data_IF_608770995165
#
_entry.id   IF_608770995165
#
_cell.length_a   1.000
_cell.length_b   1.000
_cell.length_c   1.000
_cell.angle_alpha   90.00
_cell.angle_beta   90.00
_cell.angle_gamma   90.00
#
_symmetry.space_group_name_H-M   'P 1'
#
loop_
_entity.id
_entity.type
_entity.pdbx_description
1 polymer ?
#
# COMPACT_ATOMS: atom_id res chain seq x y z
N UNK A 1 61.92 9.82 45.15
CA UNK A 1 62.48 8.97 43.79
C UNK A 1 60.90 7.81 44.14
N UNK A 2 59.72 7.91 43.41
CA UNK A 2 58.84 8.04 42.27
C UNK A 2 59.72 6.29 41.16
N UNK A 3 58.88 5.41 41.53
CA UNK A 3 58.63 4.70 40.09
C UNK A 3 57.62 3.75 40.20
N UNK A 4 56.18 4.09 40.35
CA UNK A 4 55.10 3.67 40.40
C UNK A 4 55.09 3.09 39.07
N UNK A 5 54.48 1.49 38.38
CA UNK A 5 54.18 1.16 37.32
C UNK A 5 53.07 1.44 37.64
N UNK A 6 52.16 1.77 36.81
CA UNK A 6 50.59 2.24 36.19
C UNK A 6 50.31 1.34 34.74
N UNK A 7 50.24 0.02 35.05
CA UNK A 7 50.17 -0.78 33.41
C UNK A 7 48.47 -0.34 33.04
N UNK A 8 48.21 0.55 32.40
CA UNK A 8 46.95 0.56 31.51
C UNK A 8 46.36 0.25 30.98
N UNK A 9 45.67 -0.79 30.95
CA UNK A 9 44.98 -1.72 30.52
C UNK A 9 43.78 -0.54 29.71
N UNK A 10 43.71 -1.19 28.38
CA UNK A 10 42.79 -0.09 27.38
C UNK A 10 41.47 -1.20 27.10
N UNK A 11 40.64 -1.17 27.93
CA UNK A 11 39.42 -1.62 27.70
C UNK A 11 38.31 -1.32 26.41
N UNK A 12 38.62 -2.15 25.37
CA UNK A 12 38.02 -2.32 23.99
C UNK A 12 36.75 -2.82 23.91
N UNK A 13 35.78 -1.64 24.11
CA UNK A 13 34.41 -2.46 24.09
C UNK A 13 33.92 -2.76 22.89
N UNK A 14 33.78 -3.83 22.30
CA UNK A 14 32.67 -4.16 21.05
C UNK A 14 31.19 -4.02 21.05
N UNK A 15 31.33 -2.87 20.06
CA UNK A 15 29.68 -2.99 20.04
C UNK A 15 28.57 -3.90 19.08
N UNK A 16 28.84 -4.58 19.24
CA UNK A 16 27.96 -5.62 18.24
C UNK A 16 26.38 -4.65 18.20
N UNK A 17 26.28 -4.68 16.90
CA UNK A 17 25.43 -3.82 16.44
C UNK A 17 24.37 -5.12 15.65
N UNK A 18 23.49 -6.11 16.72
CA UNK A 18 22.28 -6.15 15.53
C UNK A 18 22.05 -5.70 14.53
N UNK A 19 22.60 -5.75 12.98
CA UNK A 19 21.77 -5.35 12.08
C UNK A 19 20.70 -6.20 12.08
N UNK A 20 19.46 -5.73 12.44
CA UNK A 20 18.17 -6.10 11.45
C UNK A 20 18.02 -6.26 10.52
N UNK A 21 18.21 -7.10 9.54
CA UNK A 21 17.66 -7.52 8.38
C UNK A 21 16.30 -7.03 8.42
N UNK A 22 16.14 -5.53 7.36
CA UNK A 22 14.85 -5.14 7.33
C UNK A 22 14.71 -5.78 6.16
N UNK A 23 13.81 -6.88 5.80
CA UNK A 23 12.81 -7.04 4.95
C UNK A 23 11.72 -5.97 4.58
N UNK A 24 11.65 -6.50 2.97
CA UNK A 24 10.71 -5.68 1.87
C UNK A 24 9.98 -6.89 1.44
N UNK A 25 8.61 -6.68 1.86
CA UNK A 25 8.07 -7.85 1.02
C UNK A 25 7.33 -7.37 -0.38
N UNK A 26 7.36 -7.87 -1.64
CA UNK A 26 7.06 -7.54 -2.69
C UNK A 26 5.46 -8.29 -2.71
N UNK A 27 4.76 -7.16 -3.43
CA UNK A 27 3.26 -7.59 -3.54
C UNK A 27 2.90 -6.94 -4.53
N UNK A 28 2.21 -8.11 -5.64
CA UNK A 28 2.06 -8.20 -6.96
C UNK A 28 0.11 -8.45 -7.05
N UNK A 29 0.02 -7.21 -7.87
CA UNK A 29 -1.77 -7.23 -7.21
C UNK A 29 -2.35 -7.05 -8.86
N UNK A 30 -3.59 -6.90 -9.31
CA UNK A 30 -3.98 -6.88 -10.55
C UNK A 30 -5.33 -8.02 -10.74
N UNK A 31 -5.86 -7.69 -12.12
CA UNK A 31 -6.65 -8.38 -12.80
C UNK A 31 -6.41 -9.34 -13.34
N UNK A 32 -7.10 -10.61 -13.92
CA UNK A 32 -6.79 -11.63 -14.97
C UNK A 32 -6.95 -10.74 -16.09
N UNK A 33 -5.79 -11.25 -17.10
CA UNK A 33 -6.25 -10.66 -18.54
C UNK A 33 -7.10 -10.82 -19.24
N UNK A 34 -7.73 -10.18 -20.01
CA UNK A 34 -8.43 -10.52 -21.06
C UNK A 34 -9.88 -10.97 -20.33
N UNK A 35 -9.98 -10.11 -18.82
CA UNK A 35 -11.25 -10.56 -18.01
C UNK A 35 -11.72 -8.75 -18.05
N UNK A 36 -12.41 -8.31 -19.16
CA UNK A 36 -12.72 -6.99 -19.07
C UNK A 36 -13.66 -6.63 -18.00
N UNK A 37 -13.03 -5.17 -17.69
CA UNK A 37 -13.87 -5.06 -16.36
C UNK A 37 -14.62 -3.53 -16.87
N UNK A 38 -16.07 -3.74 -16.23
CA UNK A 38 -17.15 -2.76 -16.35
C UNK A 38 -17.71 -2.02 -15.37
N UNK A 39 -18.13 -1.32 -15.62
CA UNK A 39 -18.10 0.07 -15.15
C UNK A 39 -20.17 -0.55 -15.11
N UNK A 40 -21.06 0.48 -13.93
CA UNK A 40 -22.52 -0.24 -13.38
C UNK A 40 -23.34 0.21 -14.15
N UNK A 41 -22.84 0.12 -15.97
CA UNK A 41 -23.78 0.12 -16.76
C UNK A 41 -23.21 -1.13 -18.00
N UNK A 42 -22.67 -1.65 -17.83
CA UNK A 42 -22.10 -2.46 -17.69
C UNK A 42 -20.75 -2.59 -19.25
N UNK A 43 -20.59 -1.42 -19.61
CA UNK A 43 -19.84 -0.57 -20.36
C UNK A 43 -18.10 -0.79 -19.74
N UNK A 44 -17.12 -1.62 -20.69
CA UNK A 44 -15.77 -1.39 -20.37
C UNK A 44 -15.25 -0.11 -19.87
N UNK A 45 -14.42 -0.36 -18.40
CA UNK A 45 -13.93 1.11 -18.41
C UNK A 45 -12.94 1.15 -19.28
N UNK A 46 -12.26 1.97 -19.27
CA UNK A 46 -10.94 3.01 -20.12
C UNK A 46 -10.01 3.33 -18.97
N UNK A 47 -9.00 4.17 -19.79
CA UNK A 47 -7.63 5.05 -18.96
C UNK A 47 -8.30 6.32 -17.98
N UNK A 48 -9.51 6.59 -18.30
CA UNK A 48 -10.22 7.87 -17.34
C UNK A 48 -10.47 7.12 -15.76
N UNK A 49 -10.45 6.06 -15.75
CA UNK A 49 -10.48 5.45 -14.60
C UNK A 49 -9.06 5.00 -13.67
N UNK A 50 -9.14 5.11 -12.31
CA UNK A 50 -7.65 5.16 -11.47
C UNK A 50 -8.32 3.76 -10.90
N UNK A 51 -6.76 3.03 -10.43
CA UNK A 51 -7.17 2.05 -9.82
C UNK A 51 -6.10 1.94 -8.94
N UNK A 52 -6.27 1.48 -7.79
CA UNK A 52 -5.69 2.13 -6.48
C UNK A 52 -5.99 0.46 -5.35
N UNK A 53 -4.31 0.08 -4.97
CA UNK A 53 -4.52 -0.73 -3.87
C UNK A 53 -4.03 0.04 -2.78
N UNK A 54 -5.18 -0.27 -1.47
CA UNK A 54 -4.52 0.56 -0.61
C UNK A 54 -5.47 -0.04 1.12
N UNK A 55 -5.51 0.83 1.85
CA UNK A 55 -6.07 0.69 3.23
C UNK A 55 -7.06 1.87 3.43
N UNK A 56 -7.99 2.16 4.69
CA UNK A 56 -8.43 2.81 5.10
C UNK A 56 -8.29 3.25 6.50
N UNK A 57 -8.18 4.03 6.99
CA UNK A 57 -7.49 4.84 7.92
C UNK A 57 -8.14 3.88 9.27
N UNK A 58 -7.39 3.70 10.36
CA UNK A 58 -7.97 2.80 11.47
C UNK A 58 -9.30 3.57 12.02
N UNK A 59 -9.75 2.60 12.10
CA UNK A 59 -11.35 2.94 12.82
C UNK A 59 -12.60 3.41 11.78
N UNK A 60 -12.12 3.74 10.59
CA UNK A 60 -13.07 4.01 9.23
C UNK A 60 -13.51 2.01 8.73
N UNK A 61 -14.70 1.84 8.82
CA UNK A 61 -15.28 0.87 8.00
C UNK A 61 -15.85 1.27 6.62
N UNK A 62 -15.26 1.07 5.55
CA UNK A 62 -16.24 1.65 4.56
C UNK A 62 -17.38 0.68 3.79
N UNK A 63 -18.81 1.59 3.98
CA UNK A 63 -19.90 0.91 3.84
C UNK A 63 -20.43 1.62 2.14
N UNK A 64 -21.35 1.19 2.39
CA UNK A 64 -22.49 1.73 0.83
C UNK A 64 -23.11 3.21 1.47
N UNK A 65 -23.39 3.29 2.47
CA UNK A 65 -23.90 4.38 3.43
C UNK A 65 -22.38 5.39 3.55
N UNK A 66 -22.00 5.44 3.86
CA UNK A 66 -20.30 6.08 4.22
C UNK A 66 -19.46 6.73 2.95
N UNK A 67 -20.04 6.27 1.91
CA UNK A 67 -19.31 6.46 0.38
C UNK A 67 -18.66 8.11 0.07
N UNK A 68 -19.88 8.74 0.46
CA UNK A 68 -18.90 10.09 0.36
C UNK A 68 -17.60 10.50 0.82
N UNK A 69 -17.76 9.74 2.63
CA UNK A 69 -16.36 9.81 3.22
C UNK A 69 -14.93 8.92 2.65
N UNK A 70 -14.91 8.06 1.80
CA UNK A 70 -14.17 7.22 1.67
C UNK A 70 -12.65 8.08 1.01
N UNK A 71 -12.84 9.14 0.38
CA UNK A 71 -11.71 9.62 0.03
C UNK A 71 -11.03 10.42 0.62
N UNK A 72 -11.58 11.14 2.24
CA UNK A 72 -10.77 11.58 2.90
C UNK A 72 -10.07 10.45 4.07
N UNK A 73 -10.75 9.52 3.83
CA UNK A 73 -10.34 7.83 4.74
C UNK A 73 -9.06 7.07 4.36
N UNK A 74 -9.42 7.39 2.69
CA UNK A 74 -8.43 6.15 2.24
C UNK A 74 -7.05 6.20 2.51
N UNK A 75 -6.02 5.51 2.07
CA UNK A 75 -4.80 5.54 2.29
C UNK A 75 -4.02 4.80 1.11
N UNK A 76 -3.32 5.42 -0.28
CA UNK A 76 -2.74 4.83 -0.98
C UNK A 76 -1.87 3.93 -1.11
N UNK A 77 -1.50 2.04 -1.05
CA UNK A 77 -0.65 1.71 -1.24
C UNK A 77 -0.08 1.90 -2.77
N UNK A 78 -0.45 1.41 -3.36
CA UNK A 78 -0.25 1.16 -5.23
C UNK A 78 -1.08 1.48 -5.84
N UNK A 79 -0.45 2.20 -7.15
CA UNK A 79 -1.62 3.14 -7.79
C UNK A 79 -1.25 1.96 -9.78
N UNK A 80 -2.23 1.24 -10.19
CA UNK A 80 -2.34 0.23 -11.28
C UNK A 80 -2.77 1.42 -12.64
N UNK A 81 -2.51 1.15 -13.74
CA UNK A 81 -2.58 1.50 -15.46
C UNK A 81 -3.35 0.46 -15.76
N UNK A 82 -4.99 0.67 -16.19
CA UNK A 82 -6.13 0.15 -16.81
C UNK A 82 -5.67 -0.11 -18.03
N UNK A 83 -5.36 -1.17 -18.73
CA UNK A 83 -4.68 -1.41 -20.03
C UNK A 83 -6.14 -1.73 -20.75
N UNK A 84 -6.23 -0.67 -21.53
CA UNK A 84 -7.55 -1.25 -22.45
C UNK A 84 -7.53 -2.78 -23.20
N UNK A 85 -6.06 -2.67 -24.06
CA UNK A 85 -6.08 -3.36 -24.91
C UNK A 85 -6.18 -4.99 -24.49
N UNK A 86 -5.71 -5.46 -23.57
CA UNK A 86 -5.68 -6.01 -23.05
C UNK A 86 -6.78 -6.67 -21.59
N UNK A 87 -7.78 -5.34 -21.40
CA UNK A 87 -8.74 -5.24 -19.96
C UNK A 87 -8.39 -5.71 -19.22
N UNK A 88 -7.21 -5.42 -18.80
CA UNK A 88 -6.44 -5.09 -17.21
C UNK A 88 -5.76 -4.29 -16.70
N UNK A 89 -5.36 -4.59 -15.09
CA UNK A 89 -4.83 -3.72 -14.66
C UNK A 89 -4.11 -5.16 -14.19
N UNK A 90 -2.46 -4.42 -13.66
CA UNK A 90 -1.43 -4.68 -12.65
C UNK A 90 -0.26 -3.88 -12.08
N UNK A 91 -0.22 -4.12 -10.90
CA UNK A 91 0.46 -3.36 -10.16
C UNK A 91 1.85 -4.30 -9.33
N UNK A 92 2.96 -4.24 -8.73
CA UNK A 92 3.60 -4.10 -8.62
C UNK A 92 4.30 -3.35 -7.18
N UNK A 93 4.66 -3.34 -5.92
CA UNK A 93 5.09 -2.53 -5.00
C UNK A 93 5.88 -3.54 -3.95
N UNK A 94 6.80 -2.74 -3.55
CA UNK A 94 7.23 -3.17 -2.00
C UNK A 94 6.73 -2.76 -0.82
N UNK A 95 6.13 -3.75 -0.15
CA UNK A 95 6.03 -2.99 1.51
C UNK A 95 7.55 -3.13 2.19
N UNK A 96 7.94 -2.04 2.23
CA UNK A 96 8.98 -1.43 2.90
C UNK A 96 9.27 -2.02 4.43
N UNK A 97 10.51 -2.41 5.07
CA UNK A 97 10.75 -3.06 6.37
C UNK A 97 9.95 -1.36 7.48
N UNK A 98 9.58 -0.05 6.88
CA UNK A 98 9.38 0.89 7.84
C UNK A 98 7.46 0.77 7.64
N UNK A 99 6.92 -0.60 6.85
CA UNK A 99 5.47 -0.19 6.82
C UNK A 99 4.99 0.86 5.40
N UNK A 100 6.20 0.96 5.02
CA UNK A 100 5.66 2.14 3.73
C UNK A 100 5.76 1.28 2.54
N UNK A 101 5.41 2.19 1.42
CA UNK A 101 5.54 1.28 -0.12
C UNK A 101 6.52 2.06 -0.98
N UNK A 102 6.98 0.95 -1.87
CA UNK A 102 8.14 1.39 -2.55
C UNK A 102 7.31 2.41 -4.03
N UNK A 103 6.27 1.96 -3.96
CA UNK A 103 5.16 3.22 -5.10
C UNK A 103 5.52 4.58 -4.99
N UNK A 104 6.25 5.43 -5.94
CA UNK A 104 5.78 6.90 -5.59
C UNK A 104 4.66 7.80 -5.94
N UNK A 105 3.77 6.60 -6.18
CA UNK A 105 2.36 7.40 -6.09
C UNK A 105 1.57 7.10 -4.84
N UNK A 106 2.05 6.72 -3.74
CA UNK A 106 1.56 5.82 -2.18
C UNK A 106 1.36 6.97 -1.66
N UNK A 107 0.84 7.20 -0.33
CA UNK A 107 0.78 7.83 0.98
C UNK A 107 1.63 8.36 1.79
N UNK A 108 3.00 9.21 1.92
CA UNK A 108 3.80 8.92 3.14
C UNK A 108 3.06 8.99 4.28
N UNK A 109 4.39 8.41 4.98
CA UNK A 109 4.22 8.31 6.38
C UNK A 109 2.96 7.21 6.90
N UNK A 110 2.26 6.27 6.00
CA UNK A 110 1.56 5.43 6.06
C UNK A 110 2.14 4.26 6.82
N UNK A 111 1.70 3.40 7.35
CA UNK A 111 2.26 2.43 7.83
C UNK A 111 0.84 1.20 7.66
N UNK A 112 1.35 0.64 6.43
CA UNK A 112 0.65 -0.51 5.89
C UNK A 112 0.80 -1.60 6.37
N UNK A 113 1.48 -2.38 7.48
CA UNK A 113 2.28 -3.46 7.92
C UNK A 113 0.51 -3.83 8.02
N UNK A 114 0.29 -5.15 8.64
CA UNK A 114 -1.15 -5.66 8.87
C UNK A 114 -2.41 -4.98 9.06
N UNK A 115 -2.34 -4.29 8.23
CA UNK A 115 -3.53 -3.77 7.89
C UNK A 115 -4.96 -4.39 6.49
N UNK A 116 -5.88 -3.98 6.19
CA UNK A 116 -6.62 -4.63 5.58
C UNK A 116 -6.29 -3.94 4.37
N UNK A 117 -6.85 -5.15 2.97
CA UNK A 117 -6.10 -4.76 2.08
C UNK A 117 -7.30 -4.78 1.11
N UNK A 118 -7.58 -3.24 0.22
CA UNK A 118 -8.77 -2.89 -0.58
C UNK A 118 -8.41 -2.75 -2.27
N UNK A 119 -9.20 -2.79 -3.22
CA UNK A 119 -8.86 -2.62 -4.39
C UNK A 119 -9.67 -0.97 -4.28
N UNK A 120 -9.82 0.24 -5.14
CA UNK A 120 -10.75 1.00 -5.41
C UNK A 120 -10.40 0.98 -6.84
N UNK A 121 -11.28 1.24 -7.22
CA UNK A 121 -11.59 1.70 -8.98
C UNK A 121 -12.93 2.91 -8.70
N UNK A 122 -12.15 4.12 -9.40
CA UNK A 122 -13.06 5.03 -9.38
C UNK A 122 -12.56 5.82 -10.59
N UNK A 123 -13.50 6.83 -11.47
CA UNK A 123 -13.46 7.70 -12.16
C UNK A 123 -13.38 9.16 -11.47
N UNK A 124 -14.16 9.36 -10.59
CA UNK A 124 -13.57 10.92 -9.34
C UNK A 124 -13.93 10.73 -8.38
N UNK A 125 -13.13 11.23 -7.51
CA UNK A 125 -13.00 10.99 -5.71
C UNK A 125 -14.36 11.66 -5.72
N UNK A 126 -15.23 12.53 -6.08
CA UNK A 126 -15.84 13.77 -5.72
C UNK A 126 -17.04 13.03 -6.29
N UNK A 127 -18.58 12.98 -5.45
CA UNK A 127 -19.48 12.35 -5.48
C UNK A 127 -20.36 13.66 -6.77
N UNK A 128 -20.78 12.96 -7.73
CA UNK A 128 -21.41 13.52 -9.06
C UNK A 128 -22.36 12.60 -9.32
N UNK A 129 -23.24 13.04 -10.64
CA UNK A 129 -24.01 12.27 -10.91
C UNK A 129 -23.30 11.32 -11.64
N UNK A 130 -22.11 11.14 -12.12
CA UNK A 130 -21.54 10.27 -13.11
C UNK A 130 -20.79 9.35 -12.47
N UNK A 131 -20.43 9.63 -11.47
CA UNK A 131 -19.28 8.64 -10.18
C UNK A 131 -19.82 7.36 -10.30
N UNK A 132 -18.91 7.13 -10.56
CA UNK A 132 -18.32 5.23 -10.93
C UNK A 132 -17.25 5.05 -9.97
N UNK A 133 -17.70 4.07 -8.96
CA UNK A 133 -16.88 3.50 -7.87
C UNK A 133 -17.27 2.25 -7.94
N UNK A 134 -16.22 1.42 -7.56
CA UNK A 134 -15.76 -0.28 -7.10
C UNK A 134 -15.13 -0.09 -5.89
N UNK A 135 -15.42 -0.47 -4.81
CA UNK A 135 -14.37 -1.36 -3.65
C UNK A 135 -14.97 -2.65 -3.56
N UNK A 136 -13.22 -3.37 -4.08
CA UNK A 136 -13.09 -4.98 -3.82
C UNK A 136 -12.27 -5.06 -2.33
N UNK A 137 -13.08 -6.16 -1.81
CA UNK A 137 -12.09 -6.30 -0.55
C UNK A 137 -12.40 -8.43 -0.56
N UNK A 138 -11.74 -8.83 0.40
CA UNK A 138 -11.67 -10.10 0.81
C UNK A 138 -11.21 -10.34 2.22
N UNK A 139 -11.78 -11.11 3.23
CA UNK A 139 -11.54 -11.54 4.85
C UNK A 139 -10.03 -11.63 4.49
N UNK A 140 -9.68 -12.38 3.25
CA UNK A 140 -8.45 -13.08 3.51
C UNK A 140 -7.41 -11.77 2.91
N UNK A 141 -7.23 -10.79 2.45
CA UNK A 141 -6.26 -9.54 1.95
C UNK A 141 -6.53 -8.70 3.33
N UNK A 142 -5.08 -8.96 4.00
CA UNK A 142 -4.18 -8.35 4.70
C UNK A 142 -3.03 -8.12 4.01
N UNK A 143 -2.56 -7.09 4.33
CA UNK A 143 -1.25 -6.73 3.85
C UNK A 143 -0.42 -7.40 4.92
N UNK A 144 1.09 -8.10 4.26
CA UNK A 144 2.24 -8.59 5.18
C UNK A 144 2.71 -7.73 6.21
N UNK A 145 3.42 -8.37 7.33
CA UNK A 145 4.37 -7.61 8.01
C UNK A 145 5.69 -7.73 7.45
N UNK A 146 5.83 -5.83 7.73
CA UNK A 146 7.06 -5.58 7.26
C UNK A 146 8.31 -6.25 8.03
#
# INVERSE_FOLDING_TARGET
MRFLHLVVQAAAAVLFFAVTQAQAVTINWGSPVLSTTVNSQGAAIDSSYHVELGTFVSGFTPTAQNVADWSANWRTFSVATYNEETGSFSGTADLLAGGGSSDPMSDLGVNFSDVEAYVWIFNTETMAPDTQWFLGRSDSWVMPTA
#
